data_IF_009468922881
#
_entry.id   IF_009468922881
#
_cell.length_a   1.000
_cell.length_b   1.000
_cell.length_c   1.000
_cell.angle_alpha   90.00
_cell.angle_beta   90.00
_cell.angle_gamma   90.00
#
_symmetry.space_group_name_H-M   'P 1'
#
loop_
_entity.id
_entity.type
_entity.pdbx_description
1 polymer ?
#
# COMPACT_ATOMS: atom_id res chain seq x y z
N UNK A 1 13.61 7.64 -13.80
CA UNK A 1 14.83 7.05 -13.85
C UNK A 1 15.23 6.22 -12.86
N UNK A 2 14.12 5.44 -12.76
CA UNK A 2 14.57 3.98 -11.88
C UNK A 2 13.74 2.98 -12.36
N UNK A 3 13.05 2.78 -13.19
CA UNK A 3 12.95 1.67 -13.92
C UNK A 3 14.17 0.88 -14.76
N UNK A 4 15.04 1.59 -16.01
CA UNK A 4 16.29 0.77 -15.90
C UNK A 4 16.83 0.33 -15.38
N UNK A 5 17.56 0.88 -13.80
CA UNK A 5 18.09 -0.02 -13.20
C UNK A 5 17.45 -1.52 -12.95
N UNK A 6 16.53 -1.42 -13.09
CA UNK A 6 16.10 -2.47 -12.15
C UNK A 6 16.42 -4.00 -13.12
N UNK A 7 16.14 -3.70 -14.75
CA UNK A 7 16.52 -5.06 -15.61
C UNK A 7 17.76 -5.43 -15.13
N UNK A 8 18.97 -4.74 -15.26
CA UNK A 8 20.00 -5.37 -14.83
C UNK A 8 20.53 -6.00 -14.09
N UNK A 9 19.78 -5.20 -12.89
CA UNK A 9 20.42 -6.05 -11.40
C UNK A 9 19.66 -7.24 -11.59
N UNK A 10 18.75 -7.53 -12.08
CA UNK A 10 17.51 -8.25 -12.05
C UNK A 10 18.24 -9.58 -12.64
N UNK A 11 18.47 -9.36 -14.09
CA UNK A 11 18.78 -10.20 -15.15
C UNK A 11 20.41 -9.98 -15.52
N UNK A 12 21.07 -9.67 -15.37
CA UNK A 12 22.48 -9.30 -15.29
C UNK A 12 23.01 -8.62 -16.83
N UNK A 13 24.08 -9.02 -17.24
CA UNK A 13 24.67 -8.34 -18.78
C UNK A 13 23.91 -8.96 -19.61
N UNK A 14 23.67 -10.48 -19.59
CA UNK A 14 23.44 -11.94 -20.67
C UNK A 14 21.62 -11.57 -20.11
N UNK A 15 20.48 -10.83 -20.08
CA UNK A 15 19.55 -10.94 -19.91
C UNK A 15 18.77 -12.50 -20.18
N UNK A 16 18.09 -13.35 -19.55
CA UNK A 16 17.11 -14.22 -19.53
C UNK A 16 15.75 -14.30 -19.34
N UNK A 17 14.98 -14.86 -19.64
CA UNK A 17 13.71 -14.21 -19.23
C UNK A 17 13.51 -15.07 -18.37
N UNK A 18 13.19 -14.84 -16.96
CA UNK A 18 12.47 -15.80 -15.78
C UNK A 18 11.48 -14.71 -15.22
N UNK A 19 10.16 -15.72 -14.88
CA UNK A 19 9.08 -15.17 -13.90
C UNK A 19 9.97 -14.62 -12.67
N UNK A 20 9.20 -12.92 -12.01
CA UNK A 20 10.32 -12.29 -11.22
C UNK A 20 8.76 -11.87 -10.44
N UNK A 21 9.06 -12.16 -9.17
CA UNK A 21 7.78 -11.56 -8.27
C UNK A 21 8.09 -9.92 -8.30
N UNK A 22 7.05 -9.35 -8.39
CA UNK A 22 6.71 -7.64 -8.59
C UNK A 22 7.33 -7.26 -10.17
N UNK A 23 7.88 -7.87 -10.76
CA UNK A 23 8.58 -7.77 -11.86
C UNK A 23 7.89 -7.84 -13.23
N UNK A 24 7.65 -9.60 -13.43
CA UNK A 24 7.15 -10.01 -14.60
C UNK A 24 6.63 -11.42 -14.42
N UNK A 25 5.51 -11.71 -15.04
CA UNK A 25 5.42 -13.21 -15.37
C UNK A 25 4.96 -13.50 -16.40
N UNK A 26 4.72 -14.70 -17.28
CA UNK A 26 4.45 -15.45 -17.95
C UNK A 26 2.73 -15.76 -17.58
N UNK A 27 1.52 -15.50 -17.84
CA UNK A 27 0.68 -15.73 -17.79
C UNK A 27 0.22 -16.51 -18.32
N UNK A 28 -0.43 -17.64 -18.30
CA UNK A 28 -1.63 -18.74 -19.29
C UNK A 28 -2.53 -18.03 -19.40
N UNK A 29 -3.22 -17.78 -20.85
CA UNK A 29 -4.61 -17.74 -21.35
C UNK A 29 -5.66 -18.33 -20.25
N UNK A 30 -5.41 -19.47 -19.56
CA UNK A 30 -7.17 -19.71 -18.69
C UNK A 30 -6.35 -18.70 -17.27
N UNK A 31 -5.14 -18.44 -16.71
CA UNK A 31 -5.29 -17.62 -16.09
C UNK A 31 -5.66 -15.73 -16.02
N UNK A 32 -5.38 -15.72 -17.48
CA UNK A 32 -6.13 -13.80 -17.87
C UNK A 32 -7.63 -14.55 -17.74
N UNK A 33 -8.01 -15.82 -18.07
CA UNK A 33 -9.53 -15.43 -18.21
C UNK A 33 -9.94 -15.86 -16.65
N UNK A 34 -9.49 -16.35 -15.95
CA UNK A 34 -9.94 -16.07 -14.43
C UNK A 34 -9.66 -15.04 -13.85
N UNK A 35 -8.71 -14.05 -14.20
CA UNK A 35 -8.70 -12.65 -13.99
C UNK A 35 -9.55 -11.97 -14.68
N UNK A 36 -10.58 -12.31 -15.09
CA UNK A 36 -11.52 -11.33 -15.88
C UNK A 36 -11.13 -10.75 -17.54
N UNK A 37 -9.72 -11.34 -18.02
CA UNK A 37 -9.74 -10.98 -18.91
C UNK A 37 -8.73 -9.34 -19.03
N UNK A 38 -8.41 -9.26 -17.69
CA UNK A 38 -7.41 -7.76 -17.24
C UNK A 38 -6.26 -8.03 -17.14
N UNK A 39 -5.60 -7.25 -18.27
CA UNK A 39 -3.85 -7.44 -18.34
C UNK A 39 -3.45 -6.71 -17.49
N UNK A 40 -3.97 -6.04 -16.29
CA UNK A 40 -3.33 -5.42 -14.99
C UNK A 40 -2.12 -6.47 -14.54
N UNK A 41 -0.32 -6.02 -14.84
CA UNK A 41 0.65 -6.90 -14.16
C UNK A 41 0.34 -7.42 -12.98
N UNK A 42 -0.42 -6.55 -11.93
CA UNK A 42 -0.50 -6.39 -10.54
C UNK A 42 -1.25 -8.01 -10.13
N UNK A 43 -1.83 -8.05 -10.87
CA UNK A 43 -2.85 -9.45 -10.84
C UNK A 43 -1.68 -11.07 -10.85
N UNK A 44 -0.77 -10.37 -11.70
CA UNK A 44 -0.13 -11.69 -12.08
C UNK A 44 1.17 -11.70 -11.79
N UNK A 45 1.83 -10.91 -11.31
CA UNK A 45 3.55 -10.56 -10.98
C UNK A 45 3.76 -10.82 -9.63
N UNK A 46 2.49 -10.60 -8.92
CA UNK A 46 2.72 -10.95 -7.44
C UNK A 46 3.75 -9.93 -6.61
N UNK A 47 4.22 -10.23 -5.21
CA UNK A 47 5.11 -8.66 -4.94
C UNK A 47 6.65 -9.06 -4.88
N UNK A 48 7.21 -8.73 -5.12
CA UNK A 48 8.58 -8.81 -4.54
C UNK A 48 8.85 -9.26 -3.04
N UNK A 49 9.68 -9.87 -2.80
CA UNK A 49 9.67 -10.14 -1.00
C UNK A 49 10.64 -8.83 -0.66
N UNK A 50 9.45 -8.01 0.46
CA UNK A 50 9.69 -6.96 1.03
C UNK A 50 11.13 -7.07 1.58
N UNK A 51 11.35 -5.86 2.38
CA UNK A 51 12.62 -5.70 3.36
C UNK A 51 11.95 -6.58 4.31
N UNK A 52 13.06 -7.55 5.19
CA UNK A 52 12.85 -8.57 6.07
C UNK A 52 12.03 -6.99 7.45
N UNK A 53 10.92 -6.33 7.89
CA UNK A 53 11.15 -6.19 8.94
C UNK A 53 11.19 -6.44 10.04
N UNK A 54 11.87 -6.58 11.06
CA UNK A 54 11.98 -7.04 12.62
C UNK A 54 10.20 -6.98 13.44
N UNK A 55 10.01 -8.07 14.15
CA UNK A 55 9.32 -7.81 14.67
C UNK A 55 8.73 -6.16 16.00
N UNK A 56 10.26 -6.06 16.09
CA UNK A 56 10.97 -4.84 17.32
C UNK A 56 10.52 -3.47 15.87
N UNK A 57 10.91 -3.97 14.53
CA UNK A 57 10.59 -2.30 14.15
C UNK A 57 9.46 -2.20 13.82
N UNK A 58 8.74 -3.49 14.07
CA UNK A 58 7.02 -3.19 13.12
C UNK A 58 6.06 -2.72 14.53
N UNK A 59 6.89 -3.23 16.00
CA UNK A 59 6.16 -2.42 16.83
C UNK A 59 6.06 -1.51 16.89
N UNK A 60 7.09 -1.02 16.88
CA UNK A 60 7.79 0.21 17.12
C UNK A 60 7.34 1.08 16.17
N UNK A 61 7.00 1.11 14.78
CA UNK A 61 6.34 1.74 13.87
C UNK A 61 4.84 2.02 14.04
N UNK A 62 3.96 0.74 14.89
CA UNK A 62 2.84 0.73 15.05
C UNK A 62 2.33 1.34 16.57
N UNK A 63 2.86 0.95 17.16
CA UNK A 63 3.22 2.47 18.49
C UNK A 63 3.05 3.58 18.11
N UNK A 64 3.99 4.35 17.60
CA UNK A 64 4.06 5.19 16.68
C UNK A 64 2.63 5.99 16.20
N UNK A 65 2.05 5.30 15.17
CA UNK A 65 1.09 5.34 14.35
C UNK A 65 -0.25 5.53 15.43
N UNK A 66 -0.44 4.63 16.46
CA UNK A 66 -1.09 4.57 17.23
C UNK A 66 -1.39 5.81 18.07
N UNK A 67 -0.01 6.44 18.66
CA UNK A 67 0.17 7.95 19.49
C UNK A 67 -0.94 9.00 18.59
N UNK A 68 -0.35 8.54 17.21
CA UNK A 68 -0.58 10.06 16.17
C UNK A 68 -1.91 9.88 16.33
N UNK A 69 -3.04 8.87 15.75
CA UNK A 69 -3.91 8.17 15.79
C UNK A 69 -5.03 8.60 17.13
N UNK A 70 -4.39 8.23 17.89
CA UNK A 70 -5.25 9.07 19.60
C UNK A 70 -5.14 10.37 19.52
N UNK A 71 -4.35 10.87 18.87
CA UNK A 71 -3.64 12.89 19.02
C UNK A 71 -5.02 13.02 18.10
N UNK A 72 -4.90 12.27 17.08
CA UNK A 72 -6.33 12.57 15.55
C UNK A 72 -7.27 12.78 16.26
N UNK A 73 -8.47 11.64 16.73
CA UNK A 73 -8.97 11.22 17.66
C UNK A 73 -9.62 12.10 18.44
N UNK A 74 -8.32 12.37 20.14
CA UNK A 74 -9.17 13.63 20.39
C UNK A 74 -9.11 15.21 20.13
N UNK A 75 -8.41 15.71 18.81
CA UNK A 75 -8.98 16.48 17.82
C UNK A 75 -10.07 16.37 16.85
N UNK A 76 -10.23 15.67 16.92
CA UNK A 76 -11.70 15.26 15.92
C UNK A 76 -12.85 15.57 17.00
N UNK A 77 -13.04 14.72 18.15
CA UNK A 77 -13.95 15.01 19.55
C UNK A 77 -13.94 16.59 19.48
N UNK A 78 -12.67 17.30 19.81
CA UNK A 78 -12.97 18.53 20.11
C UNK A 78 -13.88 19.72 19.08
N UNK A 79 -13.44 18.97 17.31
CA UNK A 79 -13.83 20.30 16.53
C UNK A 79 -15.49 18.94 16.57
N UNK A 80 -15.89 17.89 17.33
CA UNK A 80 -17.67 17.88 16.51
C UNK A 80 -18.04 18.63 18.11
N UNK A 81 -17.89 18.43 19.10
CA UNK A 81 -18.16 19.17 20.00
C UNK A 81 -18.50 20.68 19.64
N UNK A 82 -17.39 21.17 19.11
CA UNK A 82 -17.91 22.90 18.34
C UNK A 82 -18.42 23.02 17.29
N UNK A 83 -18.50 21.94 16.49
CA UNK A 83 -19.68 21.68 15.57
C UNK A 83 -21.11 21.92 16.15
N UNK A 84 -21.18 20.53 17.17
CA UNK A 84 -22.62 20.54 17.74
C UNK A 84 -22.93 22.01 18.46
N UNK A 85 -22.00 22.50 19.11
CA UNK A 85 -22.54 23.45 20.07
C UNK A 85 -22.84 25.10 18.81
N UNK A 86 -22.11 25.24 18.02
CA UNK A 86 -22.44 26.52 16.91
C UNK A 86 -23.70 25.83 16.03
N UNK A 87 -24.30 24.18 15.94
CA UNK A 87 -25.43 24.19 15.33
C UNK A 87 -26.41 24.76 16.37
N UNK A 88 -26.83 24.11 17.50
CA UNK A 88 -27.39 24.08 18.53
C UNK A 88 -27.82 25.87 18.43
N UNK A 89 -26.85 26.02 18.92
CA UNK A 89 -26.96 27.74 18.75
C UNK A 89 -27.36 28.78 17.32
N UNK A 90 -27.49 27.84 16.76
CA UNK A 90 -28.60 28.30 15.14
C UNK A 90 -29.52 27.87 15.31
N UNK A 91 -29.73 26.89 15.69
CA UNK A 91 -31.43 26.36 15.82
C UNK A 91 -32.29 26.74 16.88
N UNK A 92 -31.59 27.59 17.82
CA UNK A 92 -32.18 28.33 18.45
C UNK A 92 -32.37 29.87 18.80
N UNK A 93 -32.52 29.97 17.78
CA UNK A 93 -32.87 31.43 17.10
C UNK A 93 -33.82 31.53 16.68
#
# INVERSE_FOLDING_TARGET
MQSARTIKTVFGDQATYADVPGLCKAATLAEIEAQGWSLNPGRYVGVAPGEAVSDEDFKAQLETLNEELELLNAQARELEQTIAANVAGILEV
#
